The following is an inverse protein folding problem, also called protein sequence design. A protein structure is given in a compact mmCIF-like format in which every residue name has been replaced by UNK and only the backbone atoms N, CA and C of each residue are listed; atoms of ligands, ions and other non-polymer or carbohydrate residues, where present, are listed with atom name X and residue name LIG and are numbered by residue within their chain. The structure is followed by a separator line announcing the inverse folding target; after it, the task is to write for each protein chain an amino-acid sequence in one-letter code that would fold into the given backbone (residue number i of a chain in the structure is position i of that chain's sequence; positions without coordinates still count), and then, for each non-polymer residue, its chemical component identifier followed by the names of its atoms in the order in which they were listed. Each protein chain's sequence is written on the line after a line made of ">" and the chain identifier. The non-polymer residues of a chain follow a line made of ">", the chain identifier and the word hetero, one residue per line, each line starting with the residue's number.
data_IF_039506753006
#
_entry.id   IF_039506753006
#
_cell.length_a   1.000
_cell.length_b   1.000
_cell.length_c   1.000
_cell.angle_alpha   90.00
_cell.angle_beta   90.00
_cell.angle_gamma   90.00
#
_symmetry.space_group_name_H-M   'P 1'
#
loop_
_entity.id
_entity.type
_entity.pdbx_description
1 polymer ?
#
# COMPACT_ATOMS: atom_id res chain seq x y z
N UNK A 1 40.11 28.53 -11.07
CA UNK A 1 39.49 28.80 -9.60
C UNK A 1 39.60 30.46 -9.53
N UNK A 2 38.42 31.31 -10.09
CA UNK A 2 38.24 32.66 -9.40
C UNK A 2 37.23 32.83 -8.26
N UNK A 3 37.77 32.69 -7.56
CA UNK A 3 37.01 33.00 -5.97
C UNK A 3 36.21 34.79 -6.29
N UNK A 4 35.80 34.67 -6.81
CA UNK A 4 34.99 36.22 -6.56
C UNK A 4 34.73 36.70 -5.31
N UNK A 5 35.05 37.84 -4.79
CA UNK A 5 34.70 37.91 -3.20
C UNK A 5 33.55 38.06 -3.07
N UNK A 6 33.23 36.71 -2.41
CA UNK A 6 31.90 37.10 -1.68
C UNK A 6 31.66 38.27 -0.72
N UNK A 7 30.94 39.53 -1.07
CA UNK A 7 30.43 39.97 -0.05
C UNK A 7 30.17 39.43 1.24
N UNK A 8 30.85 39.72 2.43
CA UNK A 8 30.63 39.34 3.50
C UNK A 8 29.52 39.70 4.17
N UNK A 9 28.22 39.57 3.49
CA UNK A 9 27.26 40.16 4.66
C UNK A 9 26.77 39.25 5.81
N UNK A 10 27.02 39.29 7.16
CA UNK A 10 26.26 39.08 8.22
C UNK A 10 24.91 38.75 8.11
N UNK A 11 24.35 37.90 7.75
CA UNK A 11 22.95 37.54 7.62
C UNK A 11 22.50 36.23 8.11
N UNK A 12 22.18 36.13 9.47
CA UNK A 12 21.44 34.85 9.37
C UNK A 12 21.22 33.87 8.31
N UNK A 13 20.99 32.56 8.47
CA UNK A 13 21.13 31.74 7.27
C UNK A 13 18.98 32.15 6.95
N UNK A 14 18.97 33.07 6.21
CA UNK A 14 17.36 32.99 5.99
C UNK A 14 17.31 31.69 4.63
N UNK A 15 16.91 30.59 5.53
CA UNK A 15 16.43 29.31 5.23
C UNK A 15 15.57 29.60 3.40
N UNK A 16 16.53 29.02 2.75
CA UNK A 16 15.83 28.84 1.05
C UNK A 16 14.54 28.58 1.37
N UNK A 17 13.42 28.95 0.12
CA UNK A 17 12.28 28.24 0.65
C UNK A 17 11.78 26.63 -0.16
N UNK A 18 11.22 26.06 1.23
CA UNK A 18 11.21 25.01 1.00
C UNK A 18 12.28 24.09 2.29
N UNK A 19 13.25 24.79 2.51
CA UNK A 19 13.96 23.98 4.13
C UNK A 19 13.81 24.78 5.33
N UNK A 20 13.66 23.75 6.37
CA UNK A 20 13.58 24.19 7.79
C UNK A 20 14.70 24.01 8.60
N UNK A 21 15.07 25.05 9.22
CA UNK A 21 16.41 25.32 10.07
C UNK A 21 16.45 23.59 10.90
N UNK A 22 15.74 23.20 11.19
CA UNK A 22 16.44 21.40 10.88
C UNK A 22 17.08 20.19 9.93
N UNK A 23 17.34 21.02 8.60
CA UNK A 23 18.13 20.90 7.21
C UNK A 23 19.36 20.84 7.53
N UNK A 24 19.87 21.24 8.32
CA UNK A 24 21.02 22.47 8.83
C UNK A 24 21.42 21.30 10.13
N UNK A 25 22.84 20.75 10.09
CA UNK A 25 23.34 20.45 11.23
C UNK A 25 23.73 21.40 12.51
N UNK A 26 23.84 21.20 13.22
CA UNK A 26 22.89 22.16 14.59
C UNK A 26 23.90 23.11 14.39
N UNK A 27 23.96 24.26 14.49
CA UNK A 27 24.83 25.85 14.11
C UNK A 27 25.03 26.01 15.85
N UNK A 28 26.13 25.49 15.99
CA UNK A 28 26.91 25.70 17.13
C UNK A 28 27.58 27.38 16.35
N UNK A 29 27.61 28.02 16.90
CA UNK A 29 28.45 29.89 17.08
C UNK A 29 29.51 30.08 16.01
N UNK A 30 30.25 28.55 15.86
CA UNK A 30 31.43 28.99 15.33
C UNK A 30 31.66 28.37 13.72
N UNK A 31 30.57 28.03 13.19
CA UNK A 31 30.60 27.26 12.07
C UNK A 31 29.67 28.06 10.61
N UNK A 32 30.90 28.15 9.70
CA UNK A 32 30.39 28.52 8.76
C UNK A 32 30.11 27.93 7.73
N UNK A 33 29.47 27.94 6.65
CA UNK A 33 28.52 26.87 5.61
C UNK A 33 28.88 27.80 4.55
N UNK A 34 29.34 26.58 3.49
CA UNK A 34 29.29 27.19 2.10
C UNK A 34 27.92 26.56 1.86
N UNK A 35 26.55 27.61 0.75
CA UNK A 35 26.09 27.61 -0.17
C UNK A 35 25.57 26.68 -0.97
N UNK A 36 26.63 27.57 -2.07
CA UNK A 36 27.09 26.79 -3.49
C UNK A 36 28.34 27.51 -3.83
N UNK A 37 28.80 26.64 -4.50
CA UNK A 37 30.45 26.72 -5.60
C UNK A 37 29.82 26.27 -6.86
N UNK A 38 29.86 27.96 -7.57
CA UNK A 38 30.44 27.87 -9.10
C UNK A 38 31.23 27.86 -9.91
N UNK A 39 31.11 26.36 -10.76
CA UNK A 39 32.39 26.14 -11.44
C UNK A 39 32.41 26.17 -13.06
N UNK A 40 33.47 26.95 -13.60
CA UNK A 40 33.39 27.25 -15.31
C UNK A 40 34.35 26.20 -15.99
N UNK A 41 33.92 25.90 -17.22
CA UNK A 41 35.03 25.36 -17.76
C UNK A 41 34.71 24.78 -19.38
N UNK A 42 35.86 25.15 -20.24
CA UNK A 42 36.12 25.33 -21.36
C UNK A 42 35.53 24.55 -22.60
N UNK A 43 35.37 23.11 -21.66
CA UNK A 43 35.48 21.97 -22.32
C UNK A 43 33.97 21.49 -21.71
N UNK A 44 32.69 20.85 -22.44
CA UNK A 44 31.30 20.76 -21.64
C UNK A 44 31.24 19.56 -21.45
N UNK A 45 31.82 18.64 -21.94
CA UNK A 45 31.62 16.88 -21.58
C UNK A 45 32.61 16.65 -20.70
N UNK A 46 33.29 17.20 -20.03
CA UNK A 46 33.87 17.55 -18.63
C UNK A 46 33.10 17.49 -17.57
N UNK A 47 32.42 18.57 -17.67
CA UNK A 47 31.32 18.87 -16.40
C UNK A 47 29.85 17.44 -16.28
N UNK A 48 29.74 17.17 -17.73
CA UNK A 48 28.38 16.09 -17.91
C UNK A 48 28.91 14.55 -17.93
N UNK A 49 30.22 14.49 -17.85
CA UNK A 49 30.57 13.16 -16.79
C UNK A 49 30.69 13.53 -15.27
N UNK A 50 31.46 14.17 -14.91
CA UNK A 50 30.92 14.85 -13.09
C UNK A 50 29.97 14.76 -12.90
N UNK A 51 28.52 15.50 -13.46
CA UNK A 51 27.25 15.72 -13.33
C UNK A 51 27.30 14.32 -13.10
N UNK A 52 27.21 13.19 -14.32
CA UNK A 52 26.46 11.89 -14.59
C UNK A 52 27.30 11.26 -12.95
N UNK A 53 28.45 11.32 -12.60
CA UNK A 53 29.11 10.59 -11.60
C UNK A 53 28.56 11.02 -10.33
N UNK A 54 28.33 12.55 -10.53
CA UNK A 54 27.70 12.58 -8.82
C UNK A 54 26.06 12.01 -8.73
N UNK A 55 25.35 12.37 -9.79
CA UNK A 55 23.86 11.56 -9.85
C UNK A 55 24.10 9.88 -9.28
N UNK A 56 25.26 9.66 -9.83
CA UNK A 56 25.41 7.83 -9.85
C UNK A 56 25.80 7.67 -8.05
N UNK A 57 26.25 8.44 -7.78
CA UNK A 57 27.24 8.74 -5.96
C UNK A 57 25.68 9.28 -5.08
N UNK A 58 24.96 10.05 -5.57
CA UNK A 58 24.25 10.31 -5.13
C UNK A 58 22.76 9.23 -4.88
N UNK A 59 22.92 8.42 -5.71
CA UNK A 59 21.92 7.00 -5.95
C UNK A 59 22.39 5.65 -5.53
N UNK A 60 23.45 5.58 -5.02
CA UNK A 60 24.20 4.96 -4.27
C UNK A 60 24.09 5.38 -2.53
N UNK A 61 24.03 6.22 -2.82
CA UNK A 61 23.77 7.36 -1.09
C UNK A 61 22.74 6.45 0.03
N UNK A 62 21.62 7.31 -1.27
CA UNK A 62 20.24 7.11 -0.99
C UNK A 62 19.95 5.81 -0.68
N UNK A 63 20.47 4.81 -1.81
CA UNK A 63 19.53 3.48 -1.39
C UNK A 63 20.80 2.75 -0.51
N UNK A 64 21.49 3.04 -0.23
CA UNK A 64 22.79 2.74 1.40
C UNK A 64 21.94 3.02 2.43
N UNK A 65 21.30 4.35 2.67
CA UNK A 65 20.21 4.89 3.92
C UNK A 65 19.31 4.33 3.77
N UNK A 66 18.67 3.59 2.52
CA UNK A 66 17.27 3.02 2.70
C UNK A 66 17.45 1.83 3.14
N UNK A 67 18.46 1.14 2.16
CA UNK A 67 19.24 -0.70 3.42
C UNK A 67 19.79 -0.16 4.86
N UNK A 68 19.87 0.57 5.19
CA UNK A 68 20.69 0.41 6.54
C UNK A 68 19.33 0.99 7.69
N UNK A 69 18.47 1.70 7.22
CA UNK A 69 16.63 1.89 7.51
C UNK A 69 16.69 0.36 7.94
N UNK A 70 16.46 -0.29 6.96
CA UNK A 70 16.17 -1.27 6.99
C UNK A 70 16.71 -2.37 7.76
N UNK A 71 17.57 -2.34 7.66
CA UNK A 71 18.82 -3.50 8.57
C UNK A 71 18.68 -3.00 10.11
N UNK A 72 18.03 -1.45 10.33
CA UNK A 72 17.85 -0.71 11.52
C UNK A 72 16.54 -1.42 12.35
N UNK A 73 15.66 -1.37 11.32
CA UNK A 73 14.19 -2.01 11.82
C UNK A 73 14.46 -3.56 11.92
N UNK A 74 15.21 -4.04 11.17
CA UNK A 74 15.18 -5.37 11.44
C UNK A 74 16.33 -5.97 12.29
N UNK A 75 16.96 -5.15 13.54
CA UNK A 75 18.33 -5.67 14.21
C UNK A 75 17.58 -5.38 15.58
N UNK A 76 16.56 -4.66 15.94
CA UNK A 76 15.80 -4.68 17.21
C UNK A 76 14.75 -6.17 17.40
N UNK A 77 14.41 -6.90 16.57
CA UNK A 77 13.39 -8.19 16.42
C UNK A 77 14.05 -9.22 15.74
N UNK A 78 14.19 -10.13 16.71
CA UNK A 78 14.79 -11.43 15.95
C UNK A 78 14.15 -11.82 15.03
N UNK A 79 14.51 -12.40 13.64
CA UNK A 79 14.41 -12.94 12.46
C UNK A 79 13.34 -14.32 13.38
N UNK A 80 12.00 -13.85 13.17
CA UNK A 80 10.92 -14.68 13.53
C UNK A 80 10.87 -15.95 12.50
N UNK A 81 10.74 -16.95 12.62
CA UNK A 81 10.74 -18.06 11.99
C UNK A 81 9.29 -18.59 11.68
N UNK A 82 8.50 -18.77 10.73
CA UNK A 82 7.33 -19.40 10.80
C UNK A 82 7.04 -20.98 11.21
N UNK A 83 6.45 -21.03 11.85
CA UNK A 83 5.70 -22.00 12.34
C UNK A 83 4.92 -22.82 11.89
N UNK A 84 5.34 -24.14 10.85
CA UNK A 84 4.61 -24.81 9.64
C UNK A 84 3.66 -25.61 10.36
N UNK A 85 2.70 -25.80 10.10
CA UNK A 85 1.45 -27.09 10.84
C UNK A 85 1.51 -27.81 9.61
N UNK A 86 1.43 -29.06 10.29
CA UNK A 86 1.01 -30.30 9.37
C UNK A 86 0.19 -30.31 8.46
N UNK A 87 -0.99 -29.74 9.17
CA UNK A 87 -2.51 -29.41 8.37
C UNK A 87 -3.10 -27.87 8.45
N UNK A 88 -2.83 -27.24 7.08
CA UNK A 88 -3.06 -25.98 7.37
C UNK A 88 -3.97 -25.59 6.59
N UNK A 89 -5.06 -24.76 6.95
CA UNK A 89 -5.71 -23.90 5.91
C UNK A 89 -5.13 -23.24 4.80
N UNK A 90 -5.53 -23.46 3.38
CA UNK A 90 -4.84 -23.08 2.07
C UNK A 90 -5.85 -22.25 1.23
N UNK A 91 -5.63 -21.61 0.79
CA UNK A 91 -6.23 -20.81 -0.56
C UNK A 91 -5.38 -20.58 -1.47
N UNK A 92 -5.69 -21.59 -2.56
CA UNK A 92 -5.16 -21.47 -4.03
C UNK A 92 -5.35 -20.70 -5.33
N UNK A 93 -4.82 -20.60 -6.08
CA UNK A 93 -5.04 -19.80 -7.54
C UNK A 93 -5.11 -18.49 -6.99
N UNK A 94 -4.52 -17.59 -6.24
CA UNK A 94 -4.45 -16.25 -5.69
C UNK A 94 -3.58 -15.29 -6.51
N UNK A 95 -3.31 -14.18 -6.92
CA UNK A 95 -3.00 -12.84 -7.02
C UNK A 95 -2.64 -12.37 -6.29
N UNK A 96 -1.41 -11.57 -5.92
CA UNK A 96 -1.22 -11.17 -4.72
C UNK A 96 -0.76 -9.47 -5.60
N UNK A 97 -0.99 -8.31 -4.04
CA UNK A 97 -0.53 -6.88 -4.51
C UNK A 97 -0.09 -6.70 -2.93
N UNK A 98 1.02 -6.12 -3.02
CA UNK A 98 1.91 -5.67 -4.40
C UNK A 98 2.63 -6.52 -5.01
N UNK A 99 3.18 -6.39 -6.08
CA UNK A 99 3.62 -7.69 -7.15
C UNK A 99 4.66 -8.13 -6.95
N UNK A 100 5.52 -8.98 -6.45
CA UNK A 100 6.70 -10.12 -5.98
C UNK A 100 8.31 -9.40 -6.61
N UNK A 101 8.03 -9.29 -7.75
CA UNK A 101 8.96 -8.97 -8.71
C UNK A 101 8.21 -7.74 -10.11
N UNK A 102 9.62 -8.52 -10.85
CA UNK A 102 9.43 -7.38 -12.26
C UNK A 102 8.28 -7.20 -13.75
N UNK A 103 6.93 -7.00 -12.42
CA UNK A 103 5.79 -6.41 -13.48
C UNK A 103 5.04 -7.73 -13.55
N UNK A 104 4.94 -8.98 -13.66
CA UNK A 104 4.16 -9.95 -14.51
C UNK A 104 3.75 -10.30 -12.99
N UNK A 105 2.44 -10.65 -13.08
CA UNK A 105 1.59 -11.10 -12.00
C UNK A 105 2.17 -12.48 -11.69
N UNK A 106 2.05 -12.29 -9.98
CA UNK A 106 2.05 -13.48 -9.18
C UNK A 106 1.67 -13.87 -8.68
N UNK A 107 0.24 -15.36 -9.20
CA UNK A 107 -0.23 -16.38 -9.25
C UNK A 107 0.65 -17.29 -7.87
N UNK A 108 -0.19 -17.84 -6.59
CA UNK A 108 0.12 -18.69 -5.85
C UNK A 108 -0.37 -19.06 -5.00
N UNK A 109 -0.22 -19.78 -4.01
CA UNK A 109 -1.01 -20.03 -2.73
C UNK A 109 -0.76 -19.35 -1.36
N UNK A 110 -1.71 -19.40 -0.33
CA UNK A 110 -1.99 -18.48 0.77
C UNK A 110 -1.71 -19.92 1.84
N UNK A 111 -0.80 -19.98 2.77
CA UNK A 111 -1.12 -21.16 3.56
C UNK A 111 -0.78 -20.46 5.24
N UNK A 112 -2.29 -20.73 5.52
CA UNK A 112 -2.19 -19.97 7.12
C UNK A 112 -1.45 -21.15 8.34
N UNK A 113 -0.27 -21.08 8.82
CA UNK A 113 -0.03 -21.54 9.78
C UNK A 113 0.18 -21.15 11.30
N UNK A 114 1.06 -21.70 12.36
CA UNK A 114 0.62 -21.30 13.66
C UNK A 114 1.04 -19.87 14.22
N UNK A 115 1.88 -18.89 13.61
CA UNK A 115 2.23 -17.67 14.37
C UNK A 115 2.74 -17.11 13.06
N UNK A 116 1.24 -16.99 11.99
CA UNK A 116 1.77 -16.42 10.55
C UNK A 116 1.12 -17.45 9.02
N UNK A 117 1.04 -16.26 7.98
CA UNK A 117 0.64 -16.94 6.80
C UNK A 117 1.95 -16.72 5.83
N UNK A 118 2.55 -17.47 4.87
CA UNK A 118 2.83 -17.57 3.99
C UNK A 118 2.21 -17.48 2.29
N UNK A 119 2.55 -16.77 1.90
CA UNK A 119 2.32 -16.97 0.28
C UNK A 119 3.46 -17.43 -0.54
N UNK A 120 3.33 -18.66 -1.22
CA UNK A 120 4.17 -19.20 -2.16
C UNK A 120 4.06 -18.64 -3.65
N UNK A 121 4.53 -18.24 -4.83
CA UNK A 121 4.31 -17.71 -5.75
C UNK A 121 4.84 -19.39 -6.44
N UNK A 122 3.55 -19.00 -7.45
CA UNK A 122 3.92 -20.67 -8.45
C UNK A 122 4.76 -20.44 -9.17
N UNK A 123 5.62 -20.93 -9.85
CA UNK A 123 6.48 -21.03 -10.44
C UNK A 123 8.08 -20.17 -10.18
N UNK A 124 8.19 -19.72 -8.74
CA UNK A 124 9.51 -18.86 -8.39
C UNK A 124 9.21 -19.72 -6.99
N UNK A 125 10.24 -19.08 -6.42
CA UNK A 125 11.11 -19.76 -5.16
C UNK A 125 10.82 -18.71 -4.28
N UNK A 126 10.32 -17.66 -4.50
CA UNK A 126 10.29 -16.36 -3.88
C UNK A 126 8.52 -16.81 -2.50
N UNK A 127 8.79 -16.72 -1.79
CA UNK A 127 7.72 -16.88 -0.55
C UNK A 127 7.91 -15.42 0.47
N UNK A 128 6.59 -15.23 0.58
CA UNK A 128 6.08 -13.96 1.50
C UNK A 128 5.39 -14.47 3.06
N UNK A 129 6.13 -13.89 3.62
CA UNK A 129 5.74 -14.85 5.34
C UNK A 129 5.52 -13.27 5.87
N UNK A 130 4.06 -13.16 6.67
CA UNK A 130 3.44 -12.57 7.41
C UNK A 130 2.43 -12.81 8.77
N UNK A 131 3.41 -12.40 9.48
CA UNK A 131 3.08 -12.85 11.34
C UNK A 131 1.82 -12.22 11.96
N UNK A 132 1.18 -13.04 12.56
CA UNK A 132 0.01 -12.44 12.85
C UNK A 132 -0.21 -11.52 14.11
N UNK A 133 1.39 -11.16 14.53
CA UNK A 133 1.79 -10.10 15.28
C UNK A 133 1.86 -8.65 14.39
N UNK A 134 2.37 -8.85 13.51
CA UNK A 134 2.33 -8.04 12.78
C UNK A 134 1.26 -6.87 11.69
N UNK A 135 -0.27 -7.77 12.09
CA UNK A 135 -1.23 -7.36 11.46
C UNK A 135 -1.76 -6.41 11.93
N UNK A 136 -2.08 -5.43 11.24
CA UNK A 136 -3.50 -4.43 12.17
C UNK A 136 -4.73 -4.47 12.19
N UNK A 137 -4.90 -5.21 10.43
CA UNK A 137 -6.08 -5.02 10.18
C UNK A 137 -6.37 -6.56 9.21
N UNK A 138 -7.35 -7.27 9.06
CA UNK A 138 -7.43 -8.47 8.47
C UNK A 138 -8.65 -8.37 8.09
N UNK A 139 -8.79 -8.53 6.19
CA UNK A 139 -10.38 -8.00 6.08
C UNK A 139 -10.57 -9.09 5.17
N UNK A 140 -11.71 -9.77 5.07
CA UNK A 140 -12.27 -10.68 4.12
C UNK A 140 -13.34 -9.49 3.30
N UNK A 141 -13.56 -9.28 2.17
CA UNK A 141 -14.37 -8.53 1.10
C UNK A 141 -15.28 -9.66 -0.38
N UNK A 142 -16.00 -10.01 0.02
CA UNK A 142 -16.74 -11.32 -0.91
C UNK A 142 -17.23 -10.27 -1.85
N UNK A 143 -16.77 -10.99 -3.40
CA UNK A 143 -17.66 -10.53 -4.58
C UNK A 143 -18.60 -10.44 -4.35
N UNK A 144 -19.60 -9.42 -4.27
CA UNK A 144 -21.12 -9.34 -5.14
C UNK A 144 -21.23 -8.37 -6.39
N UNK A 145 -22.14 -8.26 -6.77
CA UNK A 145 -22.40 -7.92 -8.15
C UNK A 145 -21.90 -7.18 -8.51
N UNK A 146 -21.18 -5.64 -7.87
CA UNK A 146 -20.35 -4.70 -8.33
C UNK A 146 -18.87 -4.99 -8.36
N UNK A 147 -18.69 -6.06 -7.23
CA UNK A 147 -17.10 -6.56 -7.43
C UNK A 147 -16.56 -7.46 -8.25
N UNK A 148 -15.59 -6.95 -8.62
CA UNK A 148 -14.68 -7.78 -10.10
C UNK A 148 -14.02 -8.99 -9.53
N UNK A 149 -13.09 -8.41 -8.20
CA UNK A 149 -12.63 -9.39 -7.24
C UNK A 149 -12.82 -9.80 -5.95
N UNK A 150 -12.37 -11.16 -5.14
CA UNK A 150 -12.40 -11.39 -3.87
C UNK A 150 -11.58 -11.76 -3.46
N UNK A 151 -11.26 -11.08 -2.42
CA UNK A 151 -10.27 -10.89 -1.43
C UNK A 151 -10.00 -10.84 -0.48
N UNK A 152 -8.53 -11.22 0.07
CA UNK A 152 -8.54 -11.12 1.43
C UNK A 152 -7.45 -9.73 2.11
N UNK A 153 -7.43 -9.22 2.78
CA UNK A 153 -6.61 -8.07 2.70
C UNK A 153 -5.72 -7.86 4.10
N UNK A 154 -4.47 -7.39 4.38
CA UNK A 154 -3.56 -7.30 5.41
C UNK A 154 -3.19 -6.28 5.23
N UNK A 155 -3.92 -5.21 6.27
CA UNK A 155 -3.26 -3.81 6.63
C UNK A 155 -2.09 -4.37 7.53
N UNK A 156 -0.93 -3.88 7.76
CA UNK A 156 0.19 -4.25 8.58
C UNK A 156 0.90 -3.12 9.23
N UNK A 157 0.70 -3.47 10.82
CA UNK A 157 1.11 -2.00 11.87
C UNK A 157 2.29 -1.54 10.92
N UNK A 158 3.60 -2.46 10.96
CA UNK A 158 4.83 -1.57 9.87
C UNK A 158 4.74 -1.99 8.93
N UNK A 159 5.19 -1.86 7.64
CA UNK A 159 5.78 -1.80 6.13
C UNK A 159 6.73 -3.33 6.41
N UNK A 160 6.30 -4.22 5.76
CA UNK A 160 7.44 -5.17 5.68
C UNK A 160 8.01 -4.94 3.63
N UNK A 161 9.08 -5.32 3.86
CA UNK A 161 9.85 -5.53 2.61
C UNK A 161 9.03 -6.72 1.75
N UNK A 162 8.53 -6.57 0.37
CA UNK A 162 8.33 -7.71 -0.54
C UNK A 162 8.52 -7.15 -1.98
N UNK A 163 9.59 -8.35 -1.78
CA UNK A 163 10.69 -7.95 -3.37
C UNK A 163 11.96 -6.97 -2.93
N UNK A 164 11.51 -5.36 -3.41
CA UNK A 164 12.42 -4.46 -3.60
C UNK A 164 11.63 -3.65 -3.02
N UNK A 165 10.44 -3.36 -2.56
CA UNK A 165 9.40 -2.50 -2.31
C UNK A 165 8.81 -2.57 -1.08
N UNK A 166 9.17 -1.50 0.26
CA UNK A 166 8.47 -1.49 1.05
C UNK A 166 6.76 -1.18 0.98
N UNK A 167 6.14 -2.34 1.71
CA UNK A 167 4.67 -2.10 1.78
C UNK A 167 3.92 -2.48 3.19
N UNK A 168 3.09 -1.42 3.39
CA UNK A 168 2.47 -1.80 4.68
C UNK A 168 1.01 -2.43 4.51
N UNK A 169 0.77 -2.63 3.28
CA UNK A 169 -0.50 -3.13 2.72
C UNK A 169 0.08 -4.41 1.45
N UNK A 170 -0.70 -5.51 2.26
CA UNK A 170 -1.12 -6.84 1.60
C UNK A 170 -1.94 -7.29 1.30
N UNK A 171 -2.27 -7.84 -0.45
CA UNK A 171 -3.85 -8.51 -1.06
C UNK A 171 -3.18 -9.12 -1.27
N UNK A 172 -4.65 -10.51 -1.42
CA UNK A 172 -4.49 -11.59 -2.08
C UNK A 172 -5.71 -11.73 -2.60
N UNK A 173 -6.15 -12.09 -3.94
CA UNK A 173 -7.68 -11.87 -4.71
C UNK A 173 -7.65 -12.83 -5.77
N UNK A 174 -8.79 -13.11 -6.57
CA UNK A 174 -9.30 -13.57 -7.48
C UNK A 174 -10.53 -12.96 -7.90
N UNK A 175 -9.63 -13.00 -9.50
CA UNK A 175 -10.91 -12.50 -10.51
C UNK A 175 -11.84 -12.71 -10.64
N UNK A 176 -13.02 -12.56 -10.66
CA UNK A 176 -14.39 -13.96 -10.99
C UNK A 176 -14.37 -13.68 -12.87
N UNK A 177 -14.10 -12.60 -13.32
CA UNK A 177 -13.76 -12.85 -15.09
C UNK A 177 -12.61 -11.84 -15.12
N UNK A 178 -11.89 -12.29 -16.34
CA UNK A 178 -11.09 -11.33 -17.29
C UNK A 178 -11.94 -10.06 -17.61
N UNK A 179 -11.23 -9.05 -17.51
CA UNK A 179 -11.60 -7.86 -18.56
C UNK A 179 -11.44 -8.12 -19.62
N UNK A 180 -12.83 -9.15 -20.26
CA UNK A 180 -12.79 -9.14 -21.99
C UNK A 180 -12.92 -7.44 -22.41
N UNK A 181 -11.80 -7.08 -23.08
CA UNK A 181 -11.71 -5.46 -23.14
C UNK A 181 -12.89 -5.18 -24.79
N UNK A 182 -13.75 -6.03 -25.31
CA UNK A 182 -14.30 -6.02 -26.51
C UNK A 182 -15.58 -5.33 -25.33
N UNK A 183 -15.38 -3.84 -25.11
CA UNK A 183 -16.37 -3.29 -25.44
C UNK A 183 -17.44 -3.04 -26.60
N UNK A 184 -16.91 -3.33 -27.71
CA UNK A 184 -17.28 -2.95 -28.76
C UNK A 184 -18.50 -4.03 -29.76
N UNK A 185 -19.22 -5.58 -28.42
CA UNK A 185 -20.09 -6.03 -29.14
C UNK A 185 -21.38 -5.89 -27.57
N UNK A 186 -21.24 -4.61 -26.81
CA UNK A 186 -21.92 -4.15 -26.36
C UNK A 186 -23.40 -3.38 -26.63
N UNK A 187 -23.82 -3.52 -28.11
CA UNK A 187 -24.74 -3.26 -28.92
C UNK A 187 -25.73 -3.88 -29.16
N UNK A 188 -26.74 -4.08 -27.98
CA UNK A 188 -27.93 -4.27 -27.80
C UNK A 188 -28.04 -5.85 -28.04
N UNK A 189 -27.75 -6.53 -26.78
CA UNK A 189 -28.35 -7.44 -26.46
C UNK A 189 -29.56 -7.22 -26.15
N UNK A 190 -30.37 -7.99 -26.27
CA UNK A 190 -31.65 -8.23 -25.44
C UNK A 190 -31.97 -8.66 -24.25
N UNK A 191 -31.70 -8.55 -23.22
CA UNK A 191 -31.52 -8.90 -21.87
C UNK A 191 -32.91 -10.35 -21.82
N UNK A 192 -33.03 -11.21 -22.60
CA UNK A 192 -33.69 -11.82 -23.08
C UNK A 192 -33.60 -12.82 -23.78
N UNK A 193 -32.36 -12.61 -24.53
CA UNK A 193 -31.43 -13.72 -25.19
C UNK A 193 -30.93 -14.57 -24.28
N UNK A 194 -31.58 -16.20 -24.69
CA UNK A 194 -30.99 -17.46 -23.24
C UNK A 194 -29.38 -17.44 -22.91
N UNK A 195 -28.63 -16.78 -24.31
CA UNK A 195 -27.35 -16.95 -24.26
C UNK A 195 -26.84 -15.81 -23.08
N UNK A 196 -27.38 -14.63 -23.23
CA UNK A 196 -26.71 -14.00 -21.92
C UNK A 196 -27.26 -14.19 -20.71
N UNK A 197 -28.29 -14.63 -20.68
CA UNK A 197 -28.78 -15.04 -19.53
C UNK A 197 -28.14 -16.34 -19.12
N UNK A 198 -27.54 -17.15 -19.90
CA UNK A 198 -26.51 -18.47 -19.30
C UNK A 198 -25.40 -17.67 -19.04
N UNK A 199 -24.69 -16.84 -19.40
CA UNK A 199 -23.54 -16.08 -19.32
C UNK A 199 -23.18 -15.66 -17.55
N UNK A 200 -24.32 -14.67 -17.35
CA UNK A 200 -25.09 -14.39 -16.01
C UNK A 200 -25.29 -15.34 -14.91
N UNK A 201 -25.63 -16.13 -15.26
CA UNK A 201 -25.78 -17.53 -14.65
C UNK A 201 -24.90 -18.05 -14.12
N UNK A 202 -23.80 -18.37 -14.93
CA UNK A 202 -22.58 -18.94 -14.47
C UNK A 202 -21.42 -17.90 -13.81
N UNK A 203 -21.49 -16.66 -14.11
CA UNK A 203 -20.47 -15.45 -13.54
C UNK A 203 -21.34 -15.43 -12.03
N UNK A 204 -22.27 -15.49 -12.05
CA UNK A 204 -22.70 -15.80 -10.29
C UNK A 204 -22.94 -16.81 -9.76
N UNK A 205 -22.62 -18.18 -10.13
CA UNK A 205 -22.21 -19.45 -9.42
C UNK A 205 -20.77 -19.51 -9.28
N UNK A 206 -20.02 -18.49 -10.19
CA UNK A 206 -18.32 -18.74 -10.17
C UNK A 206 -18.19 -17.69 -8.98
N UNK A 207 -19.10 -16.37 -8.46
CA UNK A 207 -18.62 -16.05 -7.50
C UNK A 207 -19.60 -16.07 -6.18
N UNK A 208 -20.23 -17.23 -5.97
CA UNK A 208 -20.72 -17.84 -5.22
C UNK A 208 -19.75 -19.62 -4.54
N UNK A 209 -19.42 -19.41 -5.58
CA UNK A 209 -18.17 -20.29 -5.40
C UNK A 209 -16.88 -20.09 -4.95
N UNK A 210 -16.41 -18.91 -5.63
CA UNK A 210 -15.33 -17.93 -5.15
C UNK A 210 -15.95 -17.44 -3.31
N UNK A 211 -16.61 -16.84 -3.22
CA UNK A 211 -17.04 -16.69 -1.81
C UNK A 211 -16.98 -17.61 -0.95
N UNK A 212 -17.34 -18.74 -0.89
CA UNK A 212 -17.52 -19.57 -0.67
C UNK A 212 -16.17 -20.00 0.38
N UNK A 213 -15.39 -20.52 -1.08
CA UNK A 213 -13.89 -21.20 -0.66
C UNK A 213 -12.88 -19.89 0.36
N UNK A 214 -13.36 -18.64 -0.11
CA UNK A 214 -12.73 -17.21 1.06
C UNK A 214 -13.29 -17.67 2.32
N UNK A 215 -14.75 -18.08 2.11
CA UNK A 215 -15.06 -17.93 3.78
C UNK A 215 -14.96 -19.32 4.49
N UNK A 216 -14.66 -20.12 3.85
CA UNK A 216 -14.20 -21.64 4.56
C UNK A 216 -12.70 -21.57 5.13
N UNK A 217 -11.79 -20.81 3.88
CA UNK A 217 -10.64 -20.26 4.51
C UNK A 217 -10.45 -19.52 5.87
N UNK A 218 -11.48 -18.68 5.65
CA UNK A 218 -11.39 -17.47 7.14
C UNK A 218 -12.23 -18.10 7.85
N UNK A 219 -12.93 -19.36 8.21
CA UNK A 219 -13.37 -19.31 9.20
C UNK A 219 -12.52 -20.59 9.60
N UNK A 220 -11.85 -21.00 9.02
CA UNK A 220 -10.51 -22.30 9.42
C UNK A 220 -9.72 -21.85 9.89
N UNK A 221 -9.13 -20.68 9.19
CA UNK A 221 -8.31 -19.66 10.02
C UNK A 221 -8.40 -19.00 11.72
N UNK A 222 -9.21 -18.81 11.68
CA UNK A 222 -9.84 -18.52 12.78
C UNK A 222 -9.83 -19.50 13.75
N UNK A 223 -10.09 -20.79 13.31
CA UNK A 223 -10.48 -21.95 13.86
C UNK A 223 -8.75 -22.39 14.57
N UNK A 224 -8.02 -21.80 14.00
CA UNK A 224 -6.11 -22.30 13.97
C UNK A 224 -6.13 -22.00 15.82
N UNK A 225 -5.79 -23.08 16.47
CA UNK A 225 -5.39 -22.47 18.25
C UNK A 225 -4.70 -21.15 18.36
N UNK A 226 -4.64 -20.38 18.84
CA UNK A 226 -4.30 -19.89 18.93
C UNK A 226 -4.03 -17.98 18.41
N UNK A 227 -4.75 -18.76 17.17
CA UNK A 227 -4.92 -17.44 16.32
C UNK A 227 -5.35 -16.16 16.54
N UNK A 228 -4.69 -15.17 16.56
CA UNK A 228 -5.59 -13.82 17.11
C UNK A 228 -6.23 -13.01 15.58
N UNK A 229 -5.87 -13.83 15.00
CA UNK A 229 -6.47 -12.98 13.41
C UNK A 229 -8.16 -13.15 13.16
N UNK A 230 -8.81 -12.40 13.22
CA UNK A 230 -9.95 -12.37 12.97
C UNK A 230 -10.32 -11.78 11.51
N UNK A 231 -11.37 -12.03 10.53
CA UNK A 231 -11.38 -11.44 8.97
C UNK A 231 -12.93 -10.84 9.11
N UNK A 232 -12.52 -9.28 9.63
CA UNK A 232 -13.33 -8.10 9.46
C UNK A 232 -14.22 -8.07 7.93
N UNK A 233 -15.58 -7.75 8.09
CA UNK A 233 -16.33 -7.92 6.89
C UNK A 233 -16.97 -6.42 6.20
N UNK A 234 -16.33 -5.56 5.52
CA UNK A 234 -16.90 -4.46 5.10
C UNK A 234 -18.09 -4.35 4.92
N UNK A 235 -19.09 -3.37 5.75
CA UNK A 235 -20.34 -3.06 5.98
C UNK A 235 -20.74 -2.30 4.21
N UNK A 236 -20.98 -2.56 3.78
CA UNK A 236 -21.76 -2.35 2.39
C UNK A 236 -22.49 -1.34 1.78
N UNK A 237 -23.47 -1.34 3.00
CA UNK A 237 -24.60 -0.57 3.21
C UNK A 237 -24.19 0.33 3.71
N UNK A 238 -23.32 1.19 4.47
CA UNK A 238 -22.89 2.04 5.21
C UNK A 238 -21.53 2.60 4.02
N UNK A 239 -21.47 2.49 2.82
CA UNK A 239 -20.59 2.67 1.76
C UNK A 239 -20.77 4.50 1.42
N UNK A 240 -19.96 5.09 1.20
CA UNK A 240 -20.17 6.39 0.70
C UNK A 240 -19.00 6.57 -0.01
N UNK A 241 -19.50 7.42 -1.25
CA UNK A 241 -18.22 7.93 -1.99
C UNK A 241 -16.97 8.71 -1.64
N UNK A 242 -16.14 8.84 -1.94
CA UNK A 242 -14.62 9.42 -1.77
C UNK A 242 -13.60 9.26 -2.48
N UNK A 243 -12.61 10.89 -2.49
CA UNK A 243 -11.33 10.64 -2.82
C UNK A 243 -9.96 10.83 -1.90
N UNK A 244 -9.81 10.15 -1.45
CA UNK A 244 -8.65 10.06 -0.42
C UNK A 244 -7.15 9.44 -1.28
N UNK A 245 -7.45 9.34 -2.39
CA UNK A 245 -6.16 9.88 -3.02
C UNK A 245 -6.23 10.53 -4.24
N UNK A 246 -6.58 10.04 -5.04
CA UNK A 246 -6.78 10.85 -6.75
C UNK A 246 -7.57 10.59 -7.66
N UNK A 247 -8.51 9.49 -6.86
CA UNK A 247 -9.59 9.14 -7.77
C UNK A 247 -10.69 9.02 -6.83
N UNK A 248 -11.89 9.33 -7.42
CA UNK A 248 -13.14 8.57 -6.70
C UNK A 248 -13.76 6.96 -6.05
N UNK A 249 -13.43 6.69 -5.24
CA UNK A 249 -13.22 4.87 -4.86
C UNK A 249 -14.34 5.34 -4.02
N UNK A 250 -15.27 4.19 -3.49
CA UNK A 250 -15.95 3.69 -2.50
C UNK A 250 -15.68 3.37 -0.93
N UNK A 251 -15.61 3.96 -0.26
CA UNK A 251 -15.08 3.73 0.98
C UNK A 251 -16.20 3.40 2.08
N UNK A 252 -15.76 2.26 2.47
CA UNK A 252 -16.72 1.03 3.44
C UNK A 252 -15.80 1.05 4.64
N UNK A 253 -17.04 1.51 5.52
CA UNK A 253 -16.42 1.47 6.87
C UNK A 253 -16.48 -0.48 7.12
N UNK A 254 -15.76 -0.67 8.10
CA UNK A 254 -15.53 -1.95 8.38
C UNK A 254 -15.67 -1.80 10.15
N UNK A 255 -15.07 -2.90 11.16
CA UNK A 255 -15.82 -2.95 12.53
C UNK A 255 -14.70 -2.03 13.54
N UNK A 256 -13.36 -2.00 12.79
CA UNK A 256 -12.18 -0.64 13.43
C UNK A 256 -11.50 -0.57 12.43
N UNK A 257 -11.91 -0.11 11.16
CA UNK A 257 -11.20 0.23 9.93
C UNK A 257 -12.17 0.96 9.02
N UNK A 258 -11.54 1.76 8.45
CA UNK A 258 -12.35 2.64 6.84
C UNK A 258 -11.66 2.28 5.13
N UNK A 259 -12.24 1.43 5.00
CA UNK A 259 -11.78 0.87 3.74
C UNK A 259 -11.97 0.82 2.54
N UNK A 260 -10.95 1.02 1.19
CA UNK A 260 -11.42 0.80 -0.39
C UNK A 260 -10.44 -0.21 -0.51
N UNK A 261 -10.47 -1.42 -0.95
CA UNK A 261 -9.71 -2.35 -1.38
C UNK A 261 -9.86 -2.64 -2.88
N UNK A 262 -11.04 -2.57 -3.43
CA UNK A 262 -11.57 -2.55 -4.76
C UNK A 262 -10.63 -2.61 -5.74
N UNK A 263 -9.81 -1.39 -5.53
CA UNK A 263 -8.77 -0.62 -6.05
C UNK A 263 -7.41 -0.62 -5.89
N UNK A 264 -6.13 -0.48 -6.56
CA UNK A 264 -4.75 -0.40 -5.85
C UNK A 264 -4.34 1.03 -6.63
N UNK A 265 -3.66 1.53 -5.50
CA UNK A 265 -3.59 1.43 -3.83
C UNK A 265 -4.57 1.34 -3.50
N UNK A 266 -4.51 0.50 -2.15
CA UNK A 266 -5.42 0.50 -0.78
C UNK A 266 -5.64 2.10 -0.54
N UNK A 267 -6.88 1.59 0.02
CA UNK A 267 -7.06 2.69 1.41
C UNK A 267 -7.41 2.08 2.44
N UNK A 268 -6.29 2.13 3.65
CA UNK A 268 -6.99 1.82 4.63
C UNK A 268 -6.45 2.60 5.89
N UNK A 269 -7.85 2.74 6.55
CA UNK A 269 -7.59 4.14 7.93
C UNK A 269 -7.77 2.96 9.06
N UNK A 270 -7.35 2.69 10.12
CA UNK A 270 -7.43 2.10 11.33
C UNK A 270 -8.13 3.49 12.47
N UNK A 271 -9.44 3.19 12.50
CA UNK A 271 -10.28 3.72 13.34
C UNK A 271 -10.15 3.98 14.62
N UNK A 272 -9.20 3.42 15.22
CA UNK A 272 -8.80 3.33 16.50
C UNK A 272 -7.75 4.65 16.69
N UNK A 273 -7.19 4.67 15.90
CA UNK A 273 -6.32 5.52 15.36
C UNK A 273 -6.86 6.89 15.33
N UNK A 274 -7.88 7.36 14.96
CA UNK A 274 -8.29 8.77 14.63
C UNK A 274 -8.82 9.04 16.16
N UNK A 275 -8.53 10.23 16.74
CA UNK A 275 -9.08 11.14 17.64
C UNK A 275 -10.44 12.00 17.08
N UNK A 276 -10.01 12.71 16.15
CA UNK A 276 -11.63 13.64 15.72
C UNK A 276 -11.73 13.48 14.20
N UNK A 277 -12.99 13.75 13.53
CA UNK A 277 -13.41 13.83 12.35
C UNK A 277 -14.22 15.29 11.86
N UNK A 278 -12.89 15.62 10.91
CA UNK A 278 -13.65 17.47 10.76
C UNK A 278 -14.26 17.33 9.85
N UNK A 279 -16.02 17.75 9.48
CA UNK A 279 -16.08 17.99 7.89
C UNK A 279 -15.64 19.18 7.59
N UNK A 280 -15.10 19.11 6.40
CA UNK A 280 -14.63 20.94 5.61
C UNK A 280 -16.20 20.71 4.84
N UNK A 281 -15.98 22.27 4.33
CA UNK A 281 -17.08 22.93 3.32
C UNK A 281 -18.67 22.44 3.45
N UNK A 282 -18.76 21.68 4.40
CA UNK A 282 -20.48 21.38 4.83
C UNK A 282 -21.29 22.39 4.84
N UNK A 283 -21.86 22.97 3.59
CA UNK A 283 -22.42 24.01 3.22
C UNK A 283 -23.65 23.84 2.78
N UNK A 284 -24.71 24.83 3.45
CA UNK A 284 -26.28 24.26 2.51
C UNK A 284 -26.22 24.39 0.75
N UNK A 285 -24.95 25.28 -0.02
CA UNK A 285 -25.18 25.45 -1.12
C UNK A 285 -24.30 23.62 -1.96
N UNK A 286 -23.58 23.22 -0.85
CA UNK A 286 -23.02 22.26 -1.80
C UNK A 286 -23.29 21.08 -1.59
N UNK A 287 -23.04 20.01 -2.52
CA UNK A 287 -23.62 18.92 -2.51
C UNK A 287 -22.28 17.45 -1.67
N UNK A 288 -21.20 18.47 -1.71
CA UNK A 288 -20.01 17.54 -1.04
C UNK A 288 -19.17 18.33 -0.16
N UNK A 289 -18.86 17.52 0.70
CA UNK A 289 -17.68 18.04 1.44
C UNK A 289 -16.70 16.83 2.18
N UNK A 290 -15.28 18.39 2.71
CA UNK A 290 -14.09 16.94 2.99
C UNK A 290 -13.93 16.63 4.20
N UNK A 291 -13.76 15.60 4.50
CA UNK A 291 -13.35 14.61 5.80
C UNK A 291 -12.27 14.62 6.24
N UNK A 292 -11.55 14.89 7.07
CA UNK A 292 -10.11 14.95 7.53
C UNK A 292 -10.24 14.75 8.82
N UNK A 293 -9.97 13.53 9.01
CA UNK A 293 -9.32 12.25 9.97
C UNK A 293 -8.03 12.33 10.38
N UNK A 294 -8.14 13.69 11.89
CA UNK A 294 -6.90 13.63 12.50
C UNK A 294 -6.85 12.09 13.75
N UNK A 295 -5.38 12.30 13.49
CA UNK A 295 -5.18 11.12 14.18
C UNK A 295 -4.78 11.36 15.56
N UNK A 296 -4.57 10.35 16.62
CA UNK A 296 -4.56 10.84 18.11
C UNK A 296 -2.91 10.96 17.94
N UNK A 297 -1.66 10.72 17.06
CA UNK A 297 -0.51 10.92 16.81
C UNK A 297 -0.39 11.96 16.38
N UNK A 298 -0.82 13.22 16.94
CA UNK A 298 -0.24 14.43 16.42
C UNK A 298 0.79 15.24 15.26
N UNK A 299 1.76 14.01 15.66
CA UNK A 299 3.44 13.85 14.95
C UNK A 299 2.73 13.65 13.32
N UNK A 300 2.00 12.46 12.87
CA UNK A 300 1.40 11.62 12.15
C UNK A 300 0.74 13.18 11.24
N UNK A 301 0.53 13.39 9.62
CA UNK A 301 -0.11 13.76 8.74
C UNK A 301 -1.66 13.57 9.10
N UNK A 302 -2.74 14.40 9.31
CA UNK A 302 -4.30 14.23 9.15
C UNK A 302 -4.67 13.58 7.44
N UNK A 303 -5.32 12.32 7.31
CA UNK A 303 -6.05 12.01 6.43
C UNK A 303 -6.90 12.79 5.78
N UNK A 304 -6.87 12.88 4.74
CA UNK A 304 -8.29 13.84 3.72
C UNK A 304 -8.45 12.95 2.83
#
# INVERSE_FOLDING_TARGET
>A
VMLNDALLTHQLPRAPQGKSEGDFPPASAQRLYVKELNFQSRVKENFDSIINSHKEVQRRMKHREVESEVKKDSSGTQAQILQTLRSFPCLRDLSMRPNLGSGRRSFGTLEAHSNGFRFSARGSNEKVDIFYNQIAHSIYEPCEDQSLIVLVHFHLKEPIMIGKKRSQDVQFFTEVAPQTEDLSARKSGNAHDPDEILEEQREQEMKSRLNQVFHDFSTKVEAIDSCPVKFDIPFKDLAFFGVPNKSSVRLVPCTSALVSLQEWPPFCLDMDQVEIVVFERALLNLRECDITFVKKDYSQMPVR
#
